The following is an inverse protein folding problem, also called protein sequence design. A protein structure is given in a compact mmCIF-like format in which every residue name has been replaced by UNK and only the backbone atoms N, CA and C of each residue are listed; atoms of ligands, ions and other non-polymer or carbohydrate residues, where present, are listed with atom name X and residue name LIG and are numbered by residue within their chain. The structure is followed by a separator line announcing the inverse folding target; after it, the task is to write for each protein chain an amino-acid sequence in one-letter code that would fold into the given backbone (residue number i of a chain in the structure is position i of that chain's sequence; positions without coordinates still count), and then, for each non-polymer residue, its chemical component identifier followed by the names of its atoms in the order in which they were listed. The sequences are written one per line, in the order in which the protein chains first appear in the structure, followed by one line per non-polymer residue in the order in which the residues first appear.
data_IF_791206023744
#
_entry.id   IF_791206023744
#
_cell.length_a   1.000
_cell.length_b   1.000
_cell.length_c   1.000
_cell.angle_alpha   90.00
_cell.angle_beta   90.00
_cell.angle_gamma   90.00
#
_symmetry.space_group_name_H-M   'P 1'
#
loop_
_entity.id
_entity.type
_entity.pdbx_description
1 polymer ?
#
# COMPACT_ATOMS: atom_id res chain seq x y z
N UNK A 1 -20.20 -31.48 -2.64
CA UNK A 1 -18.66 -32.21 -3.38
C UNK A 1 -18.34 -30.91 -3.79
N UNK A 2 -17.68 -29.63 -3.02
CA UNK A 2 -16.97 -29.13 -3.91
C UNK A 2 -15.46 -29.11 -4.01
N UNK A 3 -15.04 -29.46 -5.64
CA UNK A 3 -13.67 -30.05 -5.65
C UNK A 3 -12.42 -29.02 -6.04
N UNK A 4 -11.43 -28.75 -5.31
CA UNK A 4 -10.68 -28.21 -5.45
C UNK A 4 -9.90 -27.11 -6.56
N UNK A 5 -10.19 -27.99 -7.48
CA UNK A 5 -10.41 -27.60 -9.03
C UNK A 5 -11.42 -26.41 -9.71
N UNK A 6 -12.46 -26.79 -9.41
CA UNK A 6 -13.61 -25.71 -9.15
C UNK A 6 -13.79 -24.70 -8.34
N UNK A 7 -12.73 -24.53 -7.16
CA UNK A 7 -12.33 -23.68 -6.95
C UNK A 7 -11.16 -22.44 -7.30
N UNK A 8 -10.33 -23.46 -7.48
CA UNK A 8 -9.18 -23.09 -8.00
C UNK A 8 -9.41 -22.68 -9.50
N UNK A 9 -10.37 -23.28 -10.53
CA UNK A 9 -10.72 -22.48 -11.61
C UNK A 9 -11.95 -20.86 -11.09
N UNK A 10 -12.72 -21.00 -10.87
CA UNK A 10 -13.07 -19.65 -10.29
C UNK A 10 -12.04 -18.88 -10.32
N UNK A 11 -10.95 -18.75 -8.84
CA UNK A 11 -10.43 -17.79 -8.57
C UNK A 11 -9.23 -17.71 -9.35
N UNK A 12 -8.73 -18.49 -10.64
CA UNK A 12 -8.38 -18.08 -11.66
C UNK A 12 -9.03 -17.08 -12.69
N UNK A 13 -10.45 -17.30 -12.89
CA UNK A 13 -11.33 -16.54 -13.61
C UNK A 13 -11.46 -15.10 -12.93
N UNK A 14 -11.66 -15.43 -11.50
CA UNK A 14 -11.40 -13.89 -10.87
C UNK A 14 -10.44 -13.21 -10.95
N UNK A 15 -9.04 -13.89 -11.23
CA UNK A 15 -7.77 -12.85 -11.32
C UNK A 15 -8.01 -12.47 -12.50
N UNK A 16 -8.40 -13.40 -13.56
CA UNK A 16 -7.83 -12.80 -15.16
C UNK A 16 -8.83 -11.88 -15.45
N UNK A 17 -10.03 -11.57 -14.52
CA UNK A 17 -10.58 -9.93 -14.68
C UNK A 17 -9.73 -8.67 -14.24
N UNK A 18 -9.22 -9.05 -13.61
CA UNK A 18 -8.30 -7.69 -12.88
C UNK A 18 -8.98 -7.12 -12.08
N UNK A 19 -9.79 -7.36 -11.32
CA UNK A 19 -11.12 -6.98 -10.44
C UNK A 19 -12.18 -5.99 -10.88
N UNK A 20 -11.88 -6.28 -12.08
CA UNK A 20 -13.04 -5.50 -12.96
C UNK A 20 -14.60 -6.76 -13.07
N UNK A 21 -15.17 -6.59 -12.13
CA UNK A 21 -16.86 -7.36 -12.97
C UNK A 21 -17.25 -7.17 -13.98
N UNK A 22 -17.01 -7.20 -15.08
CA UNK A 22 -17.20 -7.58 -16.32
C UNK A 22 -18.01 -8.19 -17.16
N UNK A 23 -18.97 -9.10 -16.16
CA UNK A 23 -19.46 -10.17 -16.43
C UNK A 23 -20.80 -9.90 -15.92
N UNK A 24 -21.17 -9.46 -14.55
CA UNK A 24 -22.66 -9.65 -13.97
C UNK A 24 -23.18 -10.84 -13.35
N UNK A 25 -22.06 -12.09 -13.50
CA UNK A 25 -23.00 -13.37 -13.08
C UNK A 25 -21.88 -13.71 -11.62
N UNK A 26 -21.00 -13.27 -11.18
CA UNK A 26 -20.42 -12.96 -10.16
C UNK A 26 -21.80 -12.98 -8.88
N UNK A 27 -22.37 -13.17 -8.46
CA UNK A 27 -23.18 -13.32 -7.41
C UNK A 27 -22.36 -13.85 -6.13
N UNK A 28 -22.20 -12.60 -5.48
CA UNK A 28 -20.97 -12.91 -4.09
C UNK A 28 -22.45 -12.69 -3.07
N UNK A 29 -22.47 -13.85 -2.28
CA UNK A 29 -23.52 -14.09 -1.58
C UNK A 29 -23.07 -13.53 -0.47
N UNK A 30 -21.86 -12.93 -0.06
CA UNK A 30 -21.25 -11.57 1.11
C UNK A 30 -20.87 -10.06 0.94
N UNK A 31 -21.96 -9.72 1.63
CA UNK A 31 -21.99 -8.40 1.29
C UNK A 31 -20.68 -7.92 1.45
N UNK A 32 -19.73 -7.40 0.42
CA UNK A 32 -17.75 -7.43 1.07
C UNK A 32 -18.15 -6.31 2.05
N UNK A 33 -17.96 -6.42 3.21
CA UNK A 33 -17.77 -5.06 4.46
C UNK A 33 -15.88 -4.33 3.97
N UNK A 34 -15.67 -4.92 2.53
CA UNK A 34 -13.98 -4.14 2.54
C UNK A 34 -13.83 -4.01 1.38
N UNK A 35 -13.87 -2.57 0.74
CA UNK A 35 -13.16 -2.14 -0.33
C UNK A 35 -11.98 -1.74 -0.64
N UNK A 36 -11.40 -3.10 -1.80
CA UNK A 36 -10.27 -3.10 -2.17
C UNK A 36 -9.91 -1.81 -2.96
N UNK A 37 -10.77 -1.31 -3.68
CA UNK A 37 -10.67 0.02 -4.53
C UNK A 37 -10.04 1.13 -3.61
N UNK A 38 -10.64 1.48 -2.49
CA UNK A 38 -10.42 2.15 -1.50
C UNK A 38 -8.99 2.41 -1.25
N UNK A 39 -8.89 0.91 -0.67
CA UNK A 39 -7.59 0.22 -0.34
C UNK A 39 -6.33 0.58 -0.54
N UNK A 40 -6.38 0.52 -2.80
CA UNK A 40 -5.32 0.67 -3.42
C UNK A 40 -5.05 2.10 -3.85
N UNK A 41 -6.53 2.66 -3.61
CA UNK A 41 -5.94 4.09 -3.78
C UNK A 41 -5.41 5.14 -2.64
N UNK A 42 -6.19 4.76 -1.28
CA UNK A 42 -5.11 5.44 -0.18
C UNK A 42 -3.86 4.86 -0.08
N UNK A 43 -3.58 3.59 -0.39
CA UNK A 43 -2.39 2.79 -0.26
C UNK A 43 -0.84 3.51 -0.93
N UNK A 44 -1.62 3.71 -2.82
CA UNK A 44 -0.88 4.63 -3.46
C UNK A 44 -0.46 5.58 -3.03
N UNK A 45 -1.80 6.49 -2.87
CA UNK A 45 -1.29 8.06 -2.20
C UNK A 45 -0.48 8.10 -0.83
N UNK A 46 -0.43 7.14 -0.17
CA UNK A 46 1.03 6.85 1.02
C UNK A 46 2.44 6.38 0.58
N UNK A 47 1.89 5.80 -0.72
CA UNK A 47 3.21 5.26 -0.51
C UNK A 47 4.31 6.10 -1.53
N UNK A 48 3.44 7.45 -2.63
CA UNK A 48 3.23 8.84 -3.09
C UNK A 48 4.41 9.38 -2.27
N UNK A 49 3.58 9.63 -1.53
CA UNK A 49 4.18 10.93 -0.66
C UNK A 49 4.81 10.46 0.62
N UNK A 50 5.20 9.09 0.63
CA UNK A 50 6.23 8.98 2.10
C UNK A 50 7.63 8.29 1.02
N UNK A 51 7.52 8.42 -0.49
CA UNK A 51 8.88 7.93 -0.84
C UNK A 51 9.36 8.68 -1.81
N UNK A 52 8.07 9.68 -2.43
CA UNK A 52 8.26 10.90 -3.70
C UNK A 52 9.41 11.97 -2.64
N UNK A 53 10.16 12.32 -3.38
CA UNK A 53 10.97 13.84 -2.93
C UNK A 53 10.33 14.78 -2.97
N UNK A 54 10.49 16.10 -1.74
CA UNK A 54 9.37 17.15 -1.23
C UNK A 54 9.66 17.71 -2.74
N UNK A 55 10.12 17.39 -3.33
CA UNK A 55 10.91 18.77 -4.53
C UNK A 55 9.28 18.97 -5.21
N UNK A 56 9.27 17.53 -5.91
CA UNK A 56 8.15 17.15 -6.53
C UNK A 56 5.90 17.26 -6.03
N UNK A 57 6.22 18.60 -5.08
CA UNK A 57 4.61 18.76 -5.20
C UNK A 57 3.81 18.90 -5.87
N UNK A 58 3.76 19.16 -7.22
CA UNK A 58 2.69 18.77 -8.08
C UNK A 58 2.24 17.50 -8.27
N UNK A 59 2.89 16.28 -8.16
CA UNK A 59 2.89 14.74 -8.23
C UNK A 59 2.13 14.21 -6.73
N UNK A 60 2.44 15.23 -5.72
CA UNK A 60 1.78 15.04 -4.36
C UNK A 60 0.40 15.58 -4.73
N UNK A 61 -0.03 16.89 -4.67
CA UNK A 61 -1.47 17.49 -5.50
C UNK A 61 -2.41 16.61 -6.29
N UNK A 62 -1.67 15.61 -6.97
CA UNK A 62 -2.21 15.30 -8.34
C UNK A 62 -2.50 13.79 -7.75
N UNK A 63 -1.78 13.49 -7.09
CA UNK A 63 -2.12 11.80 -6.26
C UNK A 63 -3.03 11.96 -5.20
N UNK A 64 -3.27 12.82 -4.81
CA UNK A 64 -3.92 13.22 -3.63
C UNK A 64 -5.51 13.70 -4.15
N UNK A 65 -5.43 14.03 -5.45
CA UNK A 65 -6.82 14.85 -5.98
C UNK A 65 -7.06 13.80 -6.34
N UNK A 66 -6.60 13.06 -7.35
CA UNK A 66 -6.37 11.54 -8.11
C UNK A 66 -7.45 10.20 -6.78
N UNK A 67 -6.96 10.11 -5.93
CA UNK A 67 -6.92 9.29 -4.66
C UNK A 67 -8.33 10.09 -3.94
N UNK A 68 -8.60 11.10 -3.98
CA UNK A 68 -9.64 11.51 -3.45
C UNK A 68 -11.02 11.59 -4.28
N UNK A 69 -10.57 12.24 -5.20
CA UNK A 69 -11.49 11.68 -6.25
C UNK A 69 -12.08 10.00 -6.92
N UNK A 70 -11.10 9.20 -6.84
CA UNK A 70 -11.48 8.21 -7.24
C UNK A 70 -12.17 6.91 -5.85
N UNK A 71 -12.08 7.92 -4.45
CA UNK A 71 -12.75 7.77 -3.21
C UNK A 71 -14.19 8.09 -3.27
N UNK A 72 -14.16 9.34 -3.76
CA UNK A 72 -15.83 9.51 -4.24
C UNK A 72 -16.53 8.94 -5.29
N UNK A 73 -15.57 8.60 -6.34
CA UNK A 73 -16.62 7.71 -7.45
C UNK A 73 -16.99 6.40 -6.62
N UNK A 74 -15.97 5.84 -6.21
CA UNK A 74 -16.28 4.41 -5.58
C UNK A 74 -17.68 4.58 -4.56
N UNK A 75 -17.75 5.44 -4.06
CA UNK A 75 -18.84 5.83 -3.28
C UNK A 75 -20.47 6.01 -4.11
N UNK A 76 -20.02 7.15 -5.21
CA UNK A 76 -21.04 7.58 -5.92
C UNK A 76 -21.54 6.30 -6.76
N UNK A 77 -21.00 5.19 -7.34
CA UNK A 77 -21.18 3.79 -7.79
C UNK A 77 -22.25 3.16 -6.99
N UNK A 78 -21.94 3.15 -5.81
CA UNK A 78 -23.79 2.49 -5.22
C UNK A 78 -23.09 0.82 -4.62
N UNK A 79 -21.71 0.83 -5.33
CA UNK A 79 -21.87 -1.03 -4.93
C UNK A 79 -21.28 -1.17 -3.64
N UNK A 80 -20.81 -0.11 -2.61
CA UNK A 80 -20.27 -0.31 -1.61
C UNK A 80 -20.59 0.25 -0.12
N UNK A 81 -21.27 0.04 0.73
CA UNK A 81 -21.44 1.01 1.60
C UNK A 81 -20.42 2.11 2.02
N UNK A 82 -21.21 2.78 2.48
CA UNK A 82 -20.04 3.97 3.06
C UNK A 82 -19.38 3.34 4.30
N UNK A 83 -19.51 2.50 5.24
CA UNK A 83 -18.75 1.75 6.09
C UNK A 83 -17.72 0.85 5.39
N UNK A 84 -17.74 0.48 4.41
CA UNK A 84 -16.74 -0.44 3.44
C UNK A 84 -15.59 0.25 3.23
N UNK A 85 -15.63 1.39 2.77
CA UNK A 85 -14.85 2.97 2.70
C UNK A 85 -14.41 3.20 4.47
N UNK A 86 -14.94 3.53 5.15
CA UNK A 86 -14.48 3.68 6.25
C UNK A 86 -13.53 3.02 6.92
N UNK A 87 -13.93 1.27 6.82
CA UNK A 87 -13.50 0.42 7.64
C UNK A 87 -11.94 0.44 6.55
N UNK A 88 -12.14 -0.22 5.24
CA UNK A 88 -10.65 -0.03 4.46
C UNK A 88 -9.81 1.16 4.96
N UNK A 89 -9.93 2.49 4.95
CA UNK A 89 -9.35 3.73 5.03
C UNK A 89 -9.03 3.63 6.66
N UNK A 90 -9.50 3.14 7.07
CA UNK A 90 -8.90 2.85 8.60
C UNK A 90 -8.22 2.17 8.63
N UNK A 91 -8.12 0.86 8.03
CA UNK A 91 -7.19 -0.30 8.18
C UNK A 91 -6.28 0.15 7.59
N UNK A 92 -6.41 0.69 6.55
CA UNK A 92 -4.95 0.61 5.26
C UNK A 92 -4.23 1.85 6.43
N UNK A 93 -4.88 3.23 6.41
CA UNK A 93 -3.95 4.22 7.52
C UNK A 93 -3.22 3.64 8.98
N UNK A 94 -4.11 2.41 9.78
CA UNK A 94 -3.47 2.03 10.48
C UNK A 94 -2.38 1.06 10.59
N UNK A 95 -2.18 -0.12 9.40
CA UNK A 95 -0.92 -0.64 9.13
C UNK A 95 -0.08 0.02 8.14
N UNK A 96 -0.41 1.32 7.64
CA UNK A 96 0.68 1.78 7.25
C UNK A 96 1.41 2.53 8.19
N UNK A 97 0.71 3.20 9.47
CA UNK A 97 1.68 4.02 10.10
C UNK A 97 2.31 2.89 11.18
N UNK A 98 1.35 2.00 11.65
CA UNK A 98 2.19 0.87 12.23
C UNK A 98 3.26 0.21 12.21
N UNK A 99 3.35 -0.33 10.43
CA UNK A 99 4.83 -0.65 9.77
C UNK A 99 5.89 0.35 9.89
N UNK A 100 6.04 1.36 9.06
CA UNK A 100 6.42 2.27 9.04
C UNK A 100 7.08 2.63 10.58
N UNK A 101 6.32 3.06 11.83
CA UNK A 101 6.62 2.95 13.34
C UNK A 101 7.44 1.78 13.46
N UNK A 102 7.24 0.44 13.51
CA UNK A 102 8.16 -0.64 13.32
C UNK A 102 9.63 -0.55 12.45
N UNK A 103 9.38 -0.46 11.90
CA UNK A 103 10.47 -0.14 10.64
C UNK A 103 11.63 0.96 10.51
N UNK A 104 11.13 2.12 11.17
CA UNK A 104 12.18 3.37 11.53
C UNK A 104 12.51 3.18 12.94
N UNK A 105 11.86 2.81 13.77
CA UNK A 105 12.53 2.27 15.79
C UNK A 105 12.92 1.71 15.59
N UNK A 106 14.48 1.41 16.04
CA UNK A 106 15.57 -0.02 15.95
C UNK A 106 15.02 -0.18 16.95
N UNK A 107 14.39 0.09 17.97
CA UNK A 107 14.03 -1.16 19.55
C UNK A 107 12.97 -1.47 19.02
N UNK A 108 12.43 -1.11 18.25
CA UNK A 108 10.87 -1.58 18.14
C UNK A 108 11.45 -2.87 17.32
N UNK A 109 12.19 -2.76 16.54
CA UNK A 109 12.99 -4.39 15.76
C UNK A 109 13.45 -5.57 17.01
N UNK A 110 13.99 -5.29 18.16
CA UNK A 110 14.46 -6.37 18.95
C UNK A 110 13.34 -6.57 19.74
N UNK A 111 13.32 -7.71 20.19
CA UNK A 111 12.76 -8.47 20.70
C UNK A 111 13.15 -8.40 22.27
N UNK A 112 12.26 -7.47 22.61
CA UNK A 112 12.04 -7.23 24.52
C UNK A 112 11.19 -7.70 25.35
N UNK A 113 11.02 -7.33 26.51
CA UNK A 113 9.42 -7.87 27.20
C UNK A 113 8.80 -7.02 27.32
N UNK A 114 8.58 -5.50 26.62
CA UNK A 114 7.57 -4.52 26.30
C UNK A 114 7.22 -4.42 25.13
N UNK A 115 7.70 -5.13 24.41
CA UNK A 115 7.72 -5.34 22.17
C UNK A 115 6.66 -6.49 22.55
N UNK A 116 5.26 -5.28 22.47
CA UNK A 116 4.05 -6.59 22.28
C UNK A 116 4.16 -6.83 20.99
N UNK A 117 4.56 -6.10 20.03
CA UNK A 117 4.64 -6.76 18.06
C UNK A 117 5.22 -7.90 18.06
N UNK A 118 6.29 -8.48 19.40
CA UNK A 118 6.98 -9.65 19.15
C UNK A 118 5.96 -10.86 19.22
N UNK A 119 4.79 -10.59 19.83
CA UNK A 119 3.94 -11.51 20.15
C UNK A 119 2.75 -11.87 19.09
N UNK A 120 2.82 -10.92 18.14
CA UNK A 120 2.54 -11.48 16.71
C UNK A 120 2.65 -12.01 15.56
N UNK A 121 1.70 -13.17 14.91
CA UNK A 121 2.25 -14.29 14.42
C UNK A 121 3.31 -13.74 13.13
N UNK A 122 3.05 -12.65 12.54
CA UNK A 122 3.73 -12.29 11.39
C UNK A 122 5.00 -11.54 11.64
N UNK A 123 4.92 -11.10 12.92
CA UNK A 123 5.94 -10.33 13.14
C UNK A 123 7.60 -10.95 13.10
N UNK A 124 7.91 -12.63 13.08
CA UNK A 124 9.14 -13.04 12.68
C UNK A 124 9.14 -12.99 10.87
N UNK A 125 8.11 -12.63 10.04
CA UNK A 125 8.53 -12.12 8.62
C UNK A 125 8.63 -10.78 8.82
N UNK A 126 8.61 -9.75 9.26
CA UNK A 126 8.22 -8.64 9.91
C UNK A 126 10.17 -8.21 9.75
N UNK A 127 10.26 -8.96 10.84
CA UNK A 127 12.21 -9.00 10.69
C UNK A 127 12.43 -10.03 9.86
N UNK A 128 12.33 -10.37 9.19
CA UNK A 128 13.17 -10.82 7.95
C UNK A 128 13.36 -9.99 6.95
N UNK A 129 12.48 -9.67 6.27
CA UNK A 129 12.68 -8.48 5.66
C UNK A 129 12.95 -6.99 6.28
N UNK A 130 12.85 -7.05 7.61
CA UNK A 130 13.13 -5.80 7.86
C UNK A 130 15.00 -5.82 8.32
N UNK A 131 15.85 -7.05 8.29
CA UNK A 131 16.82 -7.00 8.92
C UNK A 131 18.01 -5.85 8.38
N UNK A 132 17.57 -5.73 7.48
CA UNK A 132 18.96 -4.69 6.94
C UNK A 132 18.71 -3.60 6.71
N UNK A 133 17.44 -3.13 7.13
CA UNK A 133 17.02 -1.53 7.02
C UNK A 133 16.94 -0.90 8.51
N UNK A 134 18.27 -0.10 8.39
CA UNK A 134 19.32 0.58 9.80
C UNK A 134 17.88 2.03 10.15
N UNK A 135 17.36 2.45 9.05
CA UNK A 135 16.21 3.67 9.16
C UNK A 135 15.38 3.83 8.16
N UNK A 136 14.94 5.00 8.05
CA UNK A 136 13.92 5.93 7.30
C UNK A 136 14.77 5.77 5.87
N UNK A 137 14.05 5.07 5.04
CA UNK A 137 14.29 4.96 3.41
C UNK A 137 14.53 6.49 2.90
N UNK A 138 15.71 6.81 2.29
CA UNK A 138 15.93 7.86 1.54
C UNK A 138 15.07 8.35 0.62
N UNK A 139 14.01 9.31 0.30
CA UNK A 139 13.78 10.11 -0.67
C UNK A 139 14.64 10.05 -1.88
N UNK A 140 15.20 9.25 -2.48
CA UNK A 140 16.11 9.39 -3.39
C UNK A 140 15.50 8.98 -4.32
N UNK A 141 15.08 8.85 -5.61
CA UNK A 141 14.74 8.18 -6.81
C UNK A 141 16.28 7.87 -7.37
N UNK A 142 16.82 6.38 -7.05
CA UNK A 142 17.68 6.49 -8.19
C UNK A 142 17.42 5.96 -9.73
N UNK A 143 17.14 6.27 -10.26
CA UNK A 143 16.77 6.06 -11.75
C UNK A 143 17.42 4.69 -11.84
N UNK A 144 16.74 3.66 -12.63
CA UNK A 144 17.33 2.44 -12.76
C UNK A 144 18.19 2.14 -14.49
N UNK A 145 17.83 3.08 -15.23
CA UNK A 145 18.45 3.08 -16.87
C UNK A 145 19.03 4.33 -16.59
N UNK A 146 20.43 3.88 -17.28
CA UNK A 146 21.59 5.03 -17.71
C UNK A 146 20.87 6.69 -17.81
N UNK A 147 19.91 6.77 -18.20
CA UNK A 147 19.53 8.02 -18.63
C UNK A 147 18.20 8.48 -18.35
N UNK A 148 18.57 9.94 -17.03
CA UNK A 148 19.19 11.28 -18.24
C UNK A 148 19.88 11.74 -16.62
N UNK A 149 21.03 10.89 -16.20
CA UNK A 149 22.19 11.26 -15.32
C UNK A 149 22.90 12.43 -15.33
N UNK A 150 23.24 12.53 -17.08
CA UNK A 150 23.74 14.07 -17.16
C UNK A 150 22.62 15.48 -16.79
N UNK A 151 20.97 15.38 -16.53
CA UNK A 151 20.76 16.33 -16.35
C UNK A 151 20.47 16.59 -14.30
N UNK A 152 20.56 15.34 -13.65
CA UNK A 152 20.51 15.62 -12.63
C UNK A 152 22.06 15.78 -11.97
N UNK A 153 23.37 15.72 -12.76
CA UNK A 153 24.60 15.50 -12.48
C UNK A 153 25.03 17.45 -12.00
N UNK A 154 24.07 17.88 -10.55
CA UNK A 154 24.88 19.18 -10.39
C UNK A 154 24.30 19.15 -8.83
N UNK A 155 24.34 18.37 -8.19
CA UNK A 155 25.15 18.81 -6.63
C UNK A 155 26.55 18.98 -6.37
N UNK A 156 27.06 20.12 -5.94
CA UNK A 156 28.98 20.05 -5.53
C UNK A 156 28.11 19.54 -4.08
N UNK A 157 29.58 18.99 -3.95
CA UNK A 157 29.91 18.05 -2.78
C UNK A 157 30.11 18.64 -1.58
N UNK A 158 29.50 18.65 -0.51
CA UNK A 158 29.77 19.81 0.64
C UNK A 158 30.53 18.97 1.64
N UNK A 159 32.11 18.69 1.17
CA UNK A 159 33.16 17.95 1.75
C UNK A 159 33.64 19.44 1.96
N UNK A 160 33.69 20.17 2.93
CA UNK A 160 34.46 21.65 3.21
C UNK A 160 34.12 22.23 4.61
#
# INVERSE_FOLDING_TARGET
NSSPSLIAGRVAQLISGFGLSINGKHTYCGDFIYSGHTVVLVLSYLIIKEYTPKKCYPLHWLAGITSFVGVILVLISHGHYTVDVIIAYYITTRLWYIYHTMANNAQLKLNGPNNFFTRLWWFPIFMYFEKNVSGVVPRQYEWPLPWPRRLLAKHPNRDS
#
